data_IF_431327336199
#
_entry.id   IF_431327336199
#
_cell.length_a   1.000
_cell.length_b   1.000
_cell.length_c   1.000
_cell.angle_alpha   90.00
_cell.angle_beta   90.00
_cell.angle_gamma   90.00
#
_symmetry.space_group_name_H-M   'P 1'
#
loop_
_entity.id
_entity.type
_entity.pdbx_description
1 polymer ?
#
# COMPACT_ATOMS: atom_id res chain seq x y z
N UNK A 1 14.73 1.90 17.83
CA UNK A 1 13.21 2.70 18.05
C UNK A 1 12.01 1.22 18.23
N UNK A 2 12.25 0.82 17.55
CA UNK A 2 10.95 -0.69 18.05
C UNK A 2 11.04 -1.00 19.12
N UNK A 3 12.25 -1.84 19.53
CA UNK A 3 12.71 -2.41 20.84
C UNK A 3 12.10 -1.86 21.59
N UNK A 4 12.52 -0.62 21.99
CA UNK A 4 12.50 0.24 23.08
C UNK A 4 10.87 0.76 23.12
N UNK A 5 9.88 0.78 22.05
CA UNK A 5 8.94 1.12 22.08
C UNK A 5 7.58 -0.01 23.05
N UNK A 6 8.11 -1.40 22.60
CA UNK A 6 7.53 -2.87 22.67
C UNK A 6 8.16 -2.82 24.48
N UNK A 7 9.20 -2.80 25.36
CA UNK A 7 9.90 -2.51 26.19
C UNK A 7 8.83 -1.65 27.00
N UNK A 8 8.63 -0.24 26.79
CA UNK A 8 8.02 0.30 27.50
C UNK A 8 6.32 0.56 27.30
N UNK A 9 6.11 0.05 26.04
CA UNK A 9 4.40 0.01 26.29
C UNK A 9 3.42 -1.37 25.89
N UNK A 10 4.23 -2.19 25.06
CA UNK A 10 4.11 -3.86 25.43
C UNK A 10 3.97 -4.70 26.56
N UNK A 11 3.25 -5.85 26.56
CA UNK A 11 3.11 -6.66 27.30
C UNK A 11 3.99 -7.03 27.48
N UNK A 12 4.88 -7.59 28.71
CA UNK A 12 6.07 -8.79 28.83
C UNK A 12 6.00 -10.43 28.59
N UNK A 13 6.57 -10.72 27.70
CA UNK A 13 6.17 -11.94 27.30
C UNK A 13 6.98 -13.25 27.85
N UNK A 14 8.25 -13.01 28.04
CA UNK A 14 8.99 -13.48 28.56
C UNK A 14 10.69 -13.00 28.59
N UNK A 15 11.70 -14.09 29.27
CA UNK A 15 13.05 -13.88 29.20
C UNK A 15 13.89 -14.76 28.66
N UNK A 16 14.63 -14.85 27.36
CA UNK A 16 15.63 -15.88 27.24
C UNK A 16 17.08 -15.11 27.38
N UNK A 17 18.07 -16.14 27.69
CA UNK A 17 19.58 -15.41 27.98
C UNK A 17 19.35 -14.07 28.76
N UNK A 18 18.41 -13.92 29.79
CA UNK A 18 18.53 -12.73 30.28
C UNK A 18 18.01 -11.19 29.36
N UNK A 19 18.02 -11.58 28.32
CA UNK A 19 16.77 -10.47 27.57
C UNK A 19 15.71 -10.82 27.92
N UNK A 20 14.94 -9.60 27.42
CA UNK A 20 13.57 -9.75 28.15
C UNK A 20 12.89 -9.27 26.71
N UNK A 21 12.13 -10.28 26.28
CA UNK A 21 11.12 -10.17 25.29
C UNK A 21 9.41 -9.49 25.32
N UNK A 22 9.22 -8.56 24.71
CA UNK A 22 7.65 -8.09 24.92
C UNK A 22 6.93 -8.00 23.58
N UNK A 23 6.11 -7.76 23.54
CA UNK A 23 5.05 -8.06 22.53
C UNK A 23 5.02 -6.52 21.73
N UNK A 24 4.45 -6.53 20.77
CA UNK A 24 3.56 -5.20 20.24
C UNK A 24 3.24 -4.67 21.03
N UNK A 25 2.96 -3.20 21.08
CA UNK A 25 1.67 -2.48 21.93
C UNK A 25 0.25 -2.72 21.72
N UNK A 26 -0.75 -2.78 22.25
CA UNK A 26 -1.78 -2.90 21.82
C UNK A 26 -2.27 -1.36 21.45
N UNK A 27 -3.06 -1.38 20.43
CA UNK A 27 -3.59 0.23 20.33
C UNK A 27 -3.95 1.33 21.47
N UNK A 28 -4.39 0.95 22.95
CA UNK A 28 -4.98 1.28 23.93
C UNK A 28 -3.76 1.48 25.20
N UNK A 29 -2.91 1.22 24.60
CA UNK A 29 -1.18 1.32 25.24
C UNK A 29 -0.86 2.99 24.67
N UNK A 30 -1.13 3.21 23.13
CA UNK A 30 -0.16 4.50 22.56
C UNK A 30 -1.65 5.66 22.85
N UNK A 31 -2.86 5.05 23.26
CA UNK A 31 -3.68 6.57 23.24
C UNK A 31 -3.62 6.95 24.75
N UNK A 32 -3.00 7.18 25.49
CA UNK A 32 -2.92 7.23 26.49
C UNK A 32 -2.38 8.83 26.54
N UNK A 33 -3.11 9.46 27.73
CA UNK A 33 -2.36 11.44 27.92
C UNK A 33 -0.86 11.01 27.93
N UNK A 34 -0.31 10.03 28.53
CA UNK A 34 1.26 10.15 28.55
C UNK A 34 1.91 9.74 27.77
N UNK A 35 1.27 8.64 26.64
CA UNK A 35 1.94 8.02 25.55
C UNK A 35 2.80 9.02 24.97
N UNK A 36 2.70 10.03 24.54
CA UNK A 36 3.47 10.94 23.35
C UNK A 36 4.90 11.61 23.91
N UNK A 37 4.39 11.92 25.46
CA UNK A 37 5.56 12.04 26.30
C UNK A 37 6.79 11.22 26.77
N UNK A 38 5.89 9.97 27.08
CA UNK A 38 7.64 8.92 27.27
C UNK A 38 7.82 8.59 25.61
N UNK A 39 6.99 8.60 24.66
CA UNK A 39 7.89 8.07 23.03
C UNK A 39 8.66 9.04 22.76
N UNK A 40 8.45 10.66 23.27
CA UNK A 40 10.09 11.83 23.13
C UNK A 40 10.64 11.49 23.99
N UNK A 41 10.66 10.90 25.07
CA UNK A 41 11.64 10.66 25.74
C UNK A 41 12.57 9.84 25.70
N UNK A 42 11.74 8.46 24.84
CA UNK A 42 12.19 7.58 23.83
C UNK A 42 13.17 7.64 23.05
N UNK A 43 13.40 8.34 22.57
CA UNK A 43 13.92 9.47 21.22
C UNK A 43 12.90 9.11 19.81
N UNK A 44 11.63 9.34 19.90
CA UNK A 44 10.85 9.37 18.93
C UNK A 44 10.89 10.89 18.04
N UNK A 45 10.99 11.66 18.45
CA UNK A 45 10.86 12.99 18.29
C UNK A 45 9.59 13.54 17.74
N UNK A 46 9.40 14.23 16.33
CA UNK A 46 7.98 14.43 16.11
C UNK A 46 7.33 13.53 15.87
N UNK A 47 8.23 12.03 15.47
CA UNK A 47 7.46 10.61 15.09
C UNK A 47 6.67 10.21 16.13
N UNK A 48 6.25 10.75 17.63
CA UNK A 48 5.67 10.33 18.74
C UNK A 48 4.23 11.04 18.65
N UNK A 49 4.30 12.15 17.84
CA UNK A 49 3.08 12.38 17.54
C UNK A 49 2.21 11.72 16.66
N UNK A 50 2.85 11.38 15.73
CA UNK A 50 2.90 10.78 14.82
C UNK A 50 1.65 9.37 15.36
N UNK A 51 2.64 8.38 16.05
CA UNK A 51 2.16 7.19 16.66
C UNK A 51 1.16 7.32 17.11
N UNK A 52 1.04 8.41 18.39
CA UNK A 52 0.22 8.56 19.47
C UNK A 52 -0.90 9.02 18.52
N UNK A 53 -1.14 9.82 17.36
CA UNK A 53 -1.89 10.39 16.75
C UNK A 53 -2.28 9.41 15.91
N UNK A 54 -2.09 8.52 15.23
CA UNK A 54 -2.72 7.22 14.32
C UNK A 54 -2.99 6.30 15.28
N UNK A 55 -3.04 5.86 16.06
CA UNK A 55 -3.45 4.92 17.02
C UNK A 55 -4.80 5.70 18.01
N UNK A 56 -4.99 6.78 18.18
CA UNK A 56 -6.12 7.34 18.63
C UNK A 56 -7.05 7.66 17.03
N UNK A 57 -6.62 7.94 16.00
CA UNK A 57 -7.20 7.65 14.78
C UNK A 57 -7.91 6.66 14.35
N UNK A 58 -7.29 5.54 14.79
CA UNK A 58 -7.48 4.17 14.43
C UNK A 58 -8.75 3.93 15.80
N UNK A 59 -8.38 4.25 16.68
CA UNK A 59 -9.14 3.69 17.83
C UNK A 59 -10.57 4.21 17.99
N UNK A 60 -10.72 5.28 17.34
CA UNK A 60 -11.51 6.37 17.53
C UNK A 60 -12.39 5.79 15.87
N UNK A 61 -11.67 5.72 15.04
CA UNK A 61 -12.70 5.86 13.66
C UNK A 61 -12.72 4.33 12.99
N UNK A 62 -11.31 3.59 12.58
CA UNK A 62 -11.48 2.04 12.32
C UNK A 62 -11.91 1.02 13.14
N UNK A 63 -10.97 0.89 14.23
CA UNK A 63 -11.12 0.15 15.15
C UNK A 63 -9.91 -0.76 14.59
N UNK A 64 -8.95 -1.90 15.55
CA UNK A 64 -8.38 -3.24 14.68
C UNK A 64 -9.20 -3.81 13.62
N UNK A 65 -10.59 -4.20 13.91
CA UNK A 65 -11.18 -4.54 13.29
C UNK A 65 -11.09 -4.12 11.77
N UNK A 66 -11.28 -2.79 11.50
CA UNK A 66 -11.38 -1.83 10.79
C UNK A 66 -9.90 -2.30 9.82
N UNK A 67 -8.84 -2.19 9.87
CA UNK A 67 -7.50 -2.60 10.13
C UNK A 67 -7.23 -3.74 9.14
N UNK A 68 -7.80 -4.94 9.84
CA UNK A 68 -7.87 -6.19 9.45
C UNK A 68 -8.66 -6.11 8.22
N UNK A 69 -9.74 -5.39 7.82
CA UNK A 69 -11.34 -5.42 7.18
C UNK A 69 -10.03 -4.80 5.40
N UNK A 70 -8.93 -3.83 5.59
CA UNK A 70 -8.28 -3.18 4.49
C UNK A 70 -7.35 -4.67 3.88
N UNK A 71 -7.56 -5.90 4.26
CA UNK A 71 -6.75 -7.24 3.72
C UNK A 71 -7.83 -7.18 2.68
N UNK A 72 -9.37 -7.21 2.40
CA UNK A 72 -10.21 -7.14 1.25
C UNK A 72 -10.29 -6.23 0.48
N UNK A 73 -10.29 -5.11 0.85
CA UNK A 73 -9.97 -3.65 0.37
C UNK A 73 -9.42 -3.72 -0.76
N UNK A 74 -9.87 -3.13 -1.76
CA UNK A 74 -8.90 -2.83 -3.52
C UNK A 74 -7.49 -1.70 -2.59
N UNK A 75 -6.65 -1.91 -3.32
CA UNK A 75 -5.05 -1.76 -3.05
C UNK A 75 -5.27 0.07 -2.89
N UNK A 76 -6.26 0.49 -4.23
CA UNK A 76 -6.21 1.71 -3.92
C UNK A 76 -6.92 2.49 -2.86
N UNK A 77 -7.77 1.48 -2.30
CA UNK A 77 -9.18 2.30 -1.27
C UNK A 77 -8.02 2.38 0.24
N UNK A 78 -7.16 0.70 -0.11
CA UNK A 78 -6.79 0.37 1.32
C UNK A 78 -5.66 1.41 1.70
N UNK A 79 -4.74 1.97 0.58
CA UNK A 79 -3.67 2.95 0.63
C UNK A 79 -4.23 4.47 0.76
N UNK A 80 -5.55 4.80 0.67
CA UNK A 80 -6.02 6.00 0.69
C UNK A 80 -6.42 6.24 2.42
N UNK A 81 -7.02 4.96 2.83
CA UNK A 81 -7.61 4.97 4.34
C UNK A 81 -5.83 4.98 5.06
N UNK A 82 -5.21 4.55 4.46
CA UNK A 82 -3.92 4.55 5.18
C UNK A 82 -3.42 5.75 5.44
N UNK A 83 -3.38 6.31 4.27
CA UNK A 83 -2.73 7.93 4.12
C UNK A 83 -3.70 9.30 4.89
N UNK A 84 -4.83 8.65 5.52
CA UNK A 84 -5.38 9.53 6.20
C UNK A 84 -5.32 9.76 7.55
N UNK A 85 -3.86 8.31 8.33
CA UNK A 85 -3.27 8.36 9.29
C UNK A 85 -2.26 9.67 9.81
N UNK A 86 -2.37 10.09 10.86
CA UNK A 86 -0.89 10.98 11.18
C UNK A 86 0.20 10.35 10.81
N UNK A 87 1.19 11.34 10.16
CA UNK A 87 2.22 10.64 9.49
C UNK A 87 2.48 9.60 8.87
N UNK A 88 1.22 9.49 8.10
CA UNK A 88 1.68 8.23 6.87
C UNK A 88 1.43 8.83 5.63
N UNK A 89 2.34 8.90 4.96
CA UNK A 89 2.28 9.14 3.59
C UNK A 89 2.22 8.00 2.89
N UNK A 90 2.06 8.60 1.34
CA UNK A 90 2.08 7.48 0.40
C UNK A 90 3.60 5.96 0.30
N UNK A 91 4.51 6.80 0.86
CA UNK A 91 5.59 5.17 0.79
C UNK A 91 5.39 4.70 2.01
N UNK A 92 4.77 4.83 3.27
CA UNK A 92 4.82 4.28 4.41
C UNK A 92 3.33 3.49 4.47
N UNK A 93 1.73 3.79 3.66
CA UNK A 93 0.87 3.53 3.55
C UNK A 93 1.41 2.27 2.15
N UNK A 94 2.00 2.38 1.61
CA UNK A 94 2.52 1.22 0.60
C UNK A 94 3.31 0.19 1.03
N UNK A 95 4.20 0.77 2.09
CA UNK A 95 4.91 -0.68 2.71
C UNK A 95 3.52 -1.13 3.71
N UNK A 96 2.79 -0.45 4.29
CA UNK A 96 2.04 -1.19 4.77
C UNK A 96 0.84 -2.21 3.69
N UNK A 97 0.49 -1.87 2.81
CA UNK A 97 0.08 -2.34 1.33
C UNK A 97 0.86 -3.91 1.69
N UNK A 98 1.63 -3.56 0.99
CA UNK A 98 2.80 -4.49 0.88
C UNK A 98 3.22 -5.57 1.53
N UNK A 99 3.20 -5.14 3.21
CA UNK A 99 3.93 -6.30 3.83
C UNK A 99 2.71 -6.38 4.70
N UNK A 100 1.44 -6.07 5.33
CA UNK A 100 0.69 -6.69 5.98
C UNK A 100 -0.77 -6.86 5.22
N UNK A 101 -1.24 -6.39 4.44
CA UNK A 101 -2.38 -6.12 3.76
C UNK A 101 -2.87 -6.96 2.42
N UNK A 102 -1.50 -8.17 2.30
CA UNK A 102 -2.16 -8.64 0.91
C UNK A 102 -2.01 -8.41 -0.71
N UNK A 103 -1.55 -6.97 -0.53
CA UNK A 103 -1.27 -6.04 -1.92
C UNK A 103 0.13 -6.41 -2.62
N UNK A 104 0.44 -7.25 -2.97
CA UNK A 104 1.04 -7.63 -4.26
C UNK A 104 2.00 -6.57 -5.43
N UNK A 105 0.87 -5.45 -5.83
CA UNK A 105 0.88 -4.72 -6.45
C UNK A 105 1.99 -3.58 -6.05
N UNK A 106 1.71 -3.40 -4.37
CA UNK A 106 1.83 -2.07 -3.95
C UNK A 106 3.50 -1.83 -3.86
N UNK A 107 3.89 -0.22 -4.26
CA UNK A 107 5.27 -0.59 -4.45
C UNK A 107 5.86 0.42 -3.79
N UNK A 108 6.81 0.34 -2.51
CA UNK A 108 6.84 1.82 -1.89
C UNK A 108 7.98 2.50 -2.33
N UNK A 109 8.14 3.84 -2.82
CA UNK A 109 8.97 4.03 -3.04
C UNK A 109 9.48 5.54 -2.64
N UNK A 110 11.13 5.32 -1.93
CA UNK A 110 10.99 6.27 -1.07
C UNK A 110 13.06 7.40 -2.39
N UNK A 111 13.34 7.44 -1.38
CA UNK A 111 14.35 8.46 -2.27
C UNK A 111 15.32 7.26 -2.65
N UNK A 112 15.76 6.52 -2.19
CA UNK A 112 16.50 5.21 -2.34
C UNK A 112 16.03 4.71 -3.50
N UNK A 113 14.69 4.24 -3.53
CA UNK A 113 14.41 3.09 -4.45
C UNK A 113 14.06 4.23 -6.11
N UNK A 114 14.19 5.34 -5.82
CA UNK A 114 14.02 6.52 -6.98
C UNK A 114 15.41 6.76 -7.45
N UNK A 115 16.42 6.79 -6.93
CA UNK A 115 17.75 6.88 -7.08
C UNK A 115 18.29 5.58 -7.84
N UNK A 116 17.82 4.36 -7.52
CA UNK A 116 17.93 3.25 -8.37
C UNK A 116 17.19 3.25 -9.28
N UNK A 117 16.10 3.50 -9.85
CA UNK A 117 15.19 3.67 -10.67
C UNK A 117 15.60 4.66 -11.69
N UNK A 118 16.26 5.59 -11.59
CA UNK A 118 17.02 6.67 -12.45
C UNK A 118 17.72 5.78 -12.85
N UNK A 119 18.90 4.94 -12.47
CA UNK A 119 20.30 4.44 -12.62
C UNK A 119 20.06 3.18 -14.11
N UNK A 120 18.66 2.49 -13.57
CA UNK A 120 18.35 1.18 -14.22
C UNK A 120 17.47 1.28 -15.52
N UNK A 121 16.44 2.68 -14.91
CA UNK A 121 15.58 2.33 -16.40
C UNK A 121 16.01 3.76 -17.25
N UNK A 122 16.07 4.04 -18.38
CA UNK A 122 17.14 4.99 -18.70
C UNK A 122 15.41 5.42 -19.71
N UNK A 123 15.37 6.64 -19.33
CA UNK A 123 13.59 7.41 -19.63
C UNK A 123 12.78 6.96 -18.22
N UNK A 124 12.32 7.57 -17.41
CA UNK A 124 10.99 8.23 -16.89
C UNK A 124 11.05 9.28 -17.45
N UNK A 125 10.28 10.08 -18.15
CA UNK A 125 9.58 11.25 -18.25
C UNK A 125 8.37 11.18 -16.80
N UNK A 126 8.63 10.06 -15.79
CA UNK A 126 8.09 9.90 -14.68
C UNK A 126 8.12 11.24 -13.78
N UNK A 127 6.99 11.66 -13.29
CA UNK A 127 7.96 12.63 -11.81
C UNK A 127 8.21 11.49 -10.92
N UNK A 128 8.77 11.35 -9.17
CA UNK A 128 8.63 10.50 -8.14
C UNK A 128 7.38 10.37 -7.80
N UNK A 129 6.19 10.91 -7.90
CA UNK A 129 4.89 10.38 -7.41
C UNK A 129 4.23 9.40 -8.43
N UNK A 130 4.66 9.53 -9.47
CA UNK A 130 4.57 8.77 -10.73
C UNK A 130 5.15 7.03 -10.91
N UNK A 131 6.47 7.11 -9.90
CA UNK A 131 7.16 6.02 -10.26
C UNK A 131 6.54 4.21 -9.95
N UNK A 132 5.84 4.67 -8.94
CA UNK A 132 5.22 3.13 -7.84
C UNK A 132 3.99 2.82 -9.69
N UNK A 133 3.54 3.97 -10.23
CA UNK A 133 2.80 3.54 -11.15
C UNK A 133 3.59 2.57 -12.91
N UNK A 134 4.77 3.49 -13.04
CA UNK A 134 5.73 2.72 -14.01
C UNK A 134 5.89 1.82 -13.35
N UNK A 135 6.34 1.03 -11.93
CA UNK A 135 6.94 -0.44 -11.50
C UNK A 135 5.91 -0.89 -11.60
N UNK A 136 4.09 -0.42 -11.66
CA UNK A 136 3.40 -1.92 -11.54
C UNK A 136 2.92 -2.34 -13.02
N UNK A 137 3.02 -1.13 -13.77
CA UNK A 137 3.17 -1.22 -15.51
C UNK A 137 4.49 -2.78 -16.06
N UNK A 138 5.35 -1.97 -15.42
CA UNK A 138 6.91 -2.81 -15.82
C UNK A 138 6.08 -4.66 -15.34
N UNK A 139 6.41 -4.51 -14.18
CA UNK A 139 6.35 -5.89 -13.51
C UNK A 139 4.87 -6.41 -13.37
N UNK A 140 3.40 -6.05 -13.49
CA UNK A 140 2.38 -6.13 -13.31
C UNK A 140 2.23 -6.44 -11.97
N UNK A 141 1.28 -7.49 -11.93
CA UNK A 141 -0.07 -7.93 -10.09
C UNK A 141 1.27 -7.98 -9.00
N UNK A 142 2.73 -8.60 -9.21
CA UNK A 142 3.40 -8.71 -8.15
C UNK A 142 4.84 -7.40 -8.34
N UNK A 143 4.57 -6.33 -8.75
CA UNK A 143 5.55 -5.30 -8.87
C UNK A 143 6.07 -5.07 -7.00
N UNK A 144 5.58 -5.18 -6.27
CA UNK A 144 6.01 -4.99 -5.39
C UNK A 144 7.37 -6.09 -4.28
N UNK A 145 6.57 -7.37 -4.94
CA UNK A 145 7.58 -8.54 -5.02
C UNK A 145 8.99 -8.22 -5.60
N UNK A 146 8.38 -8.59 -6.88
CA UNK A 146 9.83 -7.41 -7.83
C UNK A 146 10.53 -7.08 -7.33
N UNK A 147 10.21 -5.48 -6.46
CA UNK A 147 10.88 -4.75 -6.08
C UNK A 147 11.61 -4.91 -4.71
N UNK A 148 11.23 -6.05 -3.97
CA UNK A 148 11.82 -6.54 -2.62
C UNK A 148 12.98 -7.49 -3.21
N UNK A 149 12.79 -7.98 -4.29
CA UNK A 149 14.08 -8.87 -4.83
C UNK A 149 15.53 -7.92 -5.32
N UNK A 150 14.54 -6.47 -6.63
CA UNK A 150 15.60 -5.87 -7.02
C UNK A 150 16.10 -4.85 -5.95
N UNK A 151 15.60 -4.24 -5.04
CA UNK A 151 16.19 -3.23 -4.31
C UNK A 151 17.89 -3.75 -3.15
N UNK A 152 17.86 -5.47 -3.00
CA UNK A 152 18.52 -5.85 -2.33
C UNK A 152 19.80 -6.09 -3.09
N UNK A 153 19.84 -5.86 -4.49
CA UNK A 153 21.03 -6.24 -5.55
C UNK A 153 21.69 -5.09 -6.03
N UNK A 154 22.94 -5.44 -5.59
CA UNK A 154 23.80 -4.49 -6.05
C UNK A 154 23.97 -3.89 -7.83
N UNK A 155 23.63 -2.75 -8.47
CA UNK A 155 23.55 -2.37 -9.12
C UNK A 155 24.20 -3.24 -10.85
N UNK A 156 25.07 -3.98 -10.47
CA UNK A 156 25.63 -4.69 -11.85
C UNK A 156 24.98 -5.73 -11.64
N UNK A 157 24.54 -6.77 -10.67
CA UNK A 157 23.73 -7.81 -10.67
C UNK A 157 22.44 -7.82 -10.92
N UNK A 158 21.36 -6.11 -11.36
CA UNK A 158 20.08 -6.09 -11.34
C UNK A 158 20.14 -6.10 -12.85
N UNK A 159 18.96 -6.57 -13.50
CA UNK A 159 18.66 -6.98 -14.87
C UNK A 159 18.46 -5.33 -15.31
N UNK A 160 19.22 -4.89 -16.52
CA UNK A 160 18.67 -3.85 -17.32
C UNK A 160 17.80 -3.65 -17.77
N UNK A 161 17.22 -2.90 -17.66
CA UNK A 161 15.77 -2.45 -18.41
C UNK A 161 15.77 -2.68 -20.06
N UNK A 162 14.99 -3.64 -20.80
CA UNK A 162 15.15 -3.63 -22.33
C UNK A 162 13.88 -3.44 -22.95
N UNK A 163 13.77 -2.28 -23.07
CA UNK A 163 11.96 -1.67 -24.10
C UNK A 163 11.26 -2.92 -24.51
N UNK A 164 12.17 -3.75 -25.58
CA UNK A 164 11.75 -5.06 -26.23
C UNK A 164 10.71 -5.78 -25.76
N UNK A 165 11.23 -6.00 -24.38
CA UNK A 165 10.33 -6.94 -23.28
C UNK A 165 9.29 -6.82 -22.72
N UNK A 166 8.72 -5.88 -22.82
CA UNK A 166 7.16 -5.49 -22.09
C UNK A 166 6.42 -5.50 -23.29
N UNK A 167 6.15 -7.00 -23.20
CA UNK A 167 5.28 -7.86 -24.20
C UNK A 167 3.43 -6.97 -23.67
N UNK A 168 3.47 -6.38 -25.07
CA UNK A 168 1.67 -5.76 -24.49
C UNK A 168 0.87 -6.69 -25.13
N UNK A 169 0.64 -7.30 -23.45
CA UNK A 169 -0.78 -8.05 -22.90
C UNK A 169 -1.66 -6.83 -23.69
N UNK A 170 -2.17 -6.49 -24.62
CA UNK A 170 -2.85 -5.83 -24.85
C UNK A 170 -4.28 -7.01 -24.32
N UNK A 171 -5.22 -6.47 -23.43
CA UNK A 171 -6.15 -7.08 -22.75
C UNK A 171 -7.29 -6.77 -24.10
N UNK A 172 -7.79 -7.80 -24.46
CA UNK A 172 -8.76 -7.43 -26.09
C UNK A 172 -9.95 -7.37 -25.04
N UNK A 173 -10.92 -6.19 -25.64
CA UNK A 173 -11.75 -5.88 -25.13
C UNK A 173 -12.76 -7.06 -25.80
N UNK A 174 -13.76 -7.79 -24.95
CA UNK A 174 -14.44 -8.95 -24.95
C UNK A 174 -15.27 -8.64 -26.41
N UNK A 175 -15.54 -8.98 -27.50
CA UNK A 175 -16.07 -8.64 -28.63
C UNK A 175 -17.77 -8.85 -28.54
N UNK A 176 -18.12 -7.43 -28.68
CA UNK A 176 -19.25 -7.43 -29.49
C UNK A 176 -20.01 -8.14 -29.02
N UNK A 177 -21.30 -7.08 -28.22
CA UNK A 177 -22.70 -7.21 -27.96
C UNK A 177 -22.93 -5.69 -28.56
N UNK A 178 -22.94 -5.25 -29.30
CA UNK A 178 -23.87 -4.21 -29.72
C UNK A 178 -24.36 -4.66 -31.17
N UNK A 179 -25.58 -5.29 -31.02
CA UNK A 179 -27.06 -5.43 -31.87
C UNK A 179 -28.05 -6.17 -31.67
N UNK A 180 -28.50 -5.57 -31.05
CA UNK A 180 -29.70 -6.41 -30.15
C UNK A 180 -30.98 -5.39 -29.87
N UNK A 181 -31.12 -4.16 -30.35
CA UNK A 181 -31.94 -3.67 -29.35
C UNK A 181 -32.39 -2.34 -31.15
N UNK A 182 -32.55 -2.29 -31.83
CA UNK A 182 -33.33 -1.74 -33.11
C UNK A 182 -33.74 -2.03 -33.89
N UNK A 183 -34.34 -3.42 -33.95
CA UNK A 183 -35.22 -4.08 -34.90
C UNK A 183 -35.98 -5.30 -34.57
N UNK A 184 -37.23 -4.43 -33.76
CA UNK A 184 -38.71 -5.38 -33.73
C UNK A 184 -39.12 -4.75 -32.87
N UNK A 185 -40.73 -3.94 -33.81
CA UNK A 185 -41.91 -2.80 -33.13
C UNK A 185 -41.80 -1.81 -34.20
N UNK A 186 -41.95 -2.44 -35.45
CA UNK A 186 -42.98 -0.98 -36.45
C UNK A 186 -43.48 -2.03 -37.65
N UNK A 187 -44.60 -1.85 -37.83
CA UNK A 187 -45.27 -2.34 -38.95
C UNK A 187 -45.76 -4.26 -39.12
N UNK A 188 -46.84 -3.84 -38.89
CA UNK A 188 -48.22 -4.24 -39.33
C UNK A 188 -48.83 -3.92 -38.18
N UNK A 189 -50.36 -2.82 -38.12
CA UNK A 189 -50.93 -2.60 -39.62
C UNK A 189 -52.29 -2.66 -39.40
N UNK A 190 -53.51 -2.01 -39.45
CA UNK A 190 -54.67 -2.31 -39.36
C UNK A 190 -55.52 -2.56 -38.40
N UNK A 191 -56.83 -1.66 -38.91
CA UNK A 191 -57.73 -1.16 -38.70
C UNK A 191 -58.84 -1.87 -38.50
N UNK A 192 -59.52 -1.38 -37.31
CA UNK A 192 -61.32 -1.63 -37.17
C UNK A 192 -62.39 -0.27 -36.38
N UNK A 193 -62.95 0.40 -37.40
CA UNK A 193 -64.34 1.19 -36.53
C UNK A 193 -65.25 0.50 -35.54
N UNK A 194 -65.12 1.00 -34.36
CA UNK A 194 -67.23 1.23 -34.40
C UNK A 194 -67.18 2.06 -32.81
#
# INVERSE_FOLDING_TARGET
MIERLCQAFGRHLCCLDSRPFHAFPPLSALTGADAEARLRALGFGYRAKFVCGSARAIAEGLGPEGLCQLRTAPYAEARRVLCALPGVGAKVADCVCLLSLDKAEAVPVDTHVWHIARQLYPHPGVHPLSAGNFFRELWGPRAGWAQAVSTPLPAHLTPRYHPSRVSRTRTQPAGSARRAWHRSHHRKGGNHRA
#
